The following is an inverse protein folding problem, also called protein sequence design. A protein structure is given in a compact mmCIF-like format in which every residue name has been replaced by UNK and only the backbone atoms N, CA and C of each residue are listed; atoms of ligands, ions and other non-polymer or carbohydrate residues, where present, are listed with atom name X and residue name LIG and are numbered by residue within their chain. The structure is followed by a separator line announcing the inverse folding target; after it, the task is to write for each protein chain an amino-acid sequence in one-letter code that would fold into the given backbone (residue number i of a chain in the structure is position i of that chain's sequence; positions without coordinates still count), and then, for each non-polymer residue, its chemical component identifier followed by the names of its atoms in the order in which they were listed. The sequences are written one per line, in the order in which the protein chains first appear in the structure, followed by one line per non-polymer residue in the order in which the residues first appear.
data_IF_211990165945
#
_entry.id   IF_211990165945
#
_cell.length_a   1.000
_cell.length_b   1.000
_cell.length_c   1.000
_cell.angle_alpha   90.00
_cell.angle_beta   90.00
_cell.angle_gamma   90.00
#
_symmetry.space_group_name_H-M   'P 1'
#
loop_
_entity.id
_entity.type
_entity.pdbx_description
1 polymer ?
#
# COMPACT_ATOMS: atom_id res chain seq x y z
N UNK A 1 50.40 -3.00 -80.35
CA UNK A 1 48.39 -2.98 -79.95
C UNK A 1 48.14 -1.75 -79.87
N UNK A 2 47.05 -1.78 -81.22
CA UNK A 2 46.50 -0.20 -81.49
C UNK A 2 46.18 0.65 -80.02
N UNK A 3 46.16 1.71 -79.88
CA UNK A 3 45.27 2.62 -78.71
C UNK A 3 43.69 2.68 -79.09
N UNK A 4 43.19 1.68 -79.98
CA UNK A 4 41.81 1.68 -79.67
C UNK A 4 41.56 0.28 -78.95
N UNK A 5 42.29 -0.53 -78.69
CA UNK A 5 42.06 -1.61 -77.90
C UNK A 5 42.56 -1.41 -76.38
N UNK A 6 43.23 -0.43 -75.87
CA UNK A 6 43.73 0.04 -75.01
C UNK A 6 42.37 0.70 -74.37
N UNK A 7 41.79 1.80 -75.26
CA UNK A 7 40.25 2.68 -75.03
C UNK A 7 39.12 1.49 -74.88
N UNK A 8 39.10 0.44 -75.78
CA UNK A 8 37.73 -0.43 -75.32
C UNK A 8 37.55 -1.10 -73.98
N UNK A 9 39.10 -1.96 -73.97
CA UNK A 9 39.31 -2.62 -72.31
C UNK A 9 39.19 -1.42 -71.60
N UNK A 10 39.83 -0.08 -71.30
CA UNK A 10 39.26 0.95 -70.38
C UNK A 10 37.72 1.30 -70.01
N UNK A 11 36.98 1.31 -71.52
CA UNK A 11 35.60 1.37 -71.35
C UNK A 11 35.09 0.17 -70.81
N UNK A 12 35.35 -0.60 -71.06
CA UNK A 12 34.94 -2.33 -70.47
C UNK A 12 35.12 -2.68 -68.71
N UNK A 13 36.21 -2.10 -68.36
CA UNK A 13 36.40 -1.40 -67.01
C UNK A 13 35.46 -0.89 -66.22
N UNK A 14 35.39 0.27 -67.31
CA UNK A 14 34.39 1.44 -66.22
C UNK A 14 32.92 0.74 -66.01
N UNK A 15 32.23 0.15 -67.59
CA UNK A 15 31.37 -0.13 -67.48
C UNK A 15 30.82 -1.31 -66.27
N UNK A 16 32.05 -2.49 -66.16
CA UNK A 16 31.70 -3.06 -64.98
C UNK A 16 31.52 -2.34 -63.95
N UNK A 17 32.89 -1.72 -63.43
CA UNK A 17 32.83 -0.58 -62.48
C UNK A 17 31.22 -0.59 -61.60
N UNK A 18 30.54 0.33 -62.51
CA UNK A 18 29.38 1.35 -62.95
C UNK A 18 28.26 -0.01 -62.89
N UNK A 19 27.90 -1.29 -63.17
CA UNK A 19 27.49 -2.23 -63.25
C UNK A 19 27.37 -2.72 -61.45
N UNK A 20 28.54 -2.29 -61.17
CA UNK A 20 28.62 -2.75 -59.35
C UNK A 20 28.07 -2.37 -58.54
N UNK A 21 28.57 -1.00 -59.32
CA UNK A 21 28.52 0.50 -57.91
C UNK A 21 27.01 0.54 -58.03
N UNK A 22 26.06 0.27 -59.24
CA UNK A 22 24.55 0.18 -59.28
C UNK A 22 24.04 -0.71 -58.68
N UNK A 23 24.51 -2.07 -58.78
CA UNK A 23 24.08 -3.35 -58.21
C UNK A 23 24.20 -3.17 -56.47
N UNK A 24 25.35 -2.73 -56.21
CA UNK A 24 25.89 -2.69 -54.73
C UNK A 24 24.46 -1.53 -54.36
N UNK A 25 24.36 0.18 -54.75
CA UNK A 25 23.59 0.77 -54.34
C UNK A 25 21.88 0.30 -54.42
N UNK A 26 21.62 -0.75 -55.57
CA UNK A 26 20.33 -0.99 -55.50
C UNK A 26 19.82 -2.23 -53.85
N UNK A 27 21.30 -2.78 -53.71
CA UNK A 27 21.31 -4.01 -52.89
C UNK A 27 21.42 -3.20 -51.21
N UNK A 28 22.07 -2.20 -51.19
CA UNK A 28 21.93 -1.35 -50.08
C UNK A 28 20.92 -0.60 -49.71
N UNK A 29 20.01 -0.17 -50.77
CA UNK A 29 18.40 0.54 -50.57
C UNK A 29 17.57 -0.75 -50.55
N UNK A 30 17.58 -1.41 -51.21
CA UNK A 30 16.67 -2.62 -50.23
C UNK A 30 16.59 -3.21 -49.10
N UNK A 31 17.66 -3.58 -48.84
CA UNK A 31 17.87 -3.46 -47.01
C UNK A 31 17.57 -2.45 -46.34
N UNK A 32 17.92 -1.20 -46.55
CA UNK A 32 17.24 -0.19 -45.65
C UNK A 32 15.78 -0.08 -46.10
N UNK A 33 15.39 -0.44 -47.30
CA UNK A 33 13.76 -0.72 -47.30
C UNK A 33 12.88 -1.64 -46.20
N UNK A 34 13.55 -2.79 -46.46
CA UNK A 34 13.39 -3.62 -45.85
C UNK A 34 13.22 -3.38 -44.19
N UNK A 35 14.47 -2.68 -43.66
CA UNK A 35 15.17 -2.29 -42.06
C UNK A 35 13.84 -1.39 -41.93
N UNK A 36 13.59 -0.17 -42.16
CA UNK A 36 12.68 0.85 -42.13
C UNK A 36 11.53 -0.12 -42.07
N UNK A 37 11.01 -0.59 -42.73
CA UNK A 37 9.21 -1.37 -42.81
C UNK A 37 9.34 -2.11 -41.41
N UNK A 38 10.27 -3.22 -40.80
CA UNK A 38 10.73 -3.96 -40.16
C UNK A 38 10.04 -2.98 -38.93
N UNK A 39 11.06 -1.99 -38.67
CA UNK A 39 10.58 -1.15 -37.48
C UNK A 39 9.36 -0.30 -37.86
N UNK A 40 8.72 0.13 -38.79
CA UNK A 40 7.83 0.73 -38.84
C UNK A 40 6.32 -0.50 -38.01
N UNK A 41 6.71 -1.23 -38.57
CA UNK A 41 5.78 -2.59 -38.32
C UNK A 41 5.93 -3.16 -36.98
N UNK A 42 7.12 -3.01 -36.38
CA UNK A 42 7.32 -3.53 -34.96
C UNK A 42 6.68 -2.01 -33.85
N UNK A 43 6.58 -0.90 -34.64
CA UNK A 43 5.68 0.69 -33.98
C UNK A 43 4.76 0.33 -33.88
N UNK A 44 3.86 -0.28 -34.80
CA UNK A 44 2.45 -0.55 -35.27
C UNK A 44 2.06 -1.31 -34.16
N UNK A 45 2.30 -2.51 -34.21
CA UNK A 45 2.28 -3.93 -33.02
C UNK A 45 2.10 -2.98 -31.83
N UNK A 46 3.41 -2.01 -31.55
CA UNK A 46 3.39 -1.42 -29.67
C UNK A 46 1.78 -0.72 -30.06
N UNK A 47 1.96 0.07 -30.89
CA UNK A 47 0.66 1.33 -30.79
C UNK A 47 -1.02 0.34 -30.83
N UNK A 48 -1.03 -0.72 -31.09
CA UNK A 48 -2.06 -2.02 -30.73
C UNK A 48 -2.13 -3.00 -29.62
N UNK A 49 -1.53 -2.52 -28.75
CA UNK A 49 -0.95 -2.80 -27.77
C UNK A 49 -0.45 -4.85 -27.61
N UNK A 50 0.03 -5.08 -29.34
CA UNK A 50 -0.02 -6.48 -29.54
C UNK A 50 1.38 -6.53 -28.51
N UNK A 51 2.04 -7.75 -28.01
CA UNK A 51 3.51 -8.12 -27.26
C UNK A 51 4.35 -8.30 -28.97
N UNK A 52 5.38 -7.74 -28.98
CA UNK A 52 6.81 -8.12 -29.80
C UNK A 52 7.12 -9.47 -29.36
N UNK A 53 6.71 -10.11 -30.65
CA UNK A 53 7.51 -11.79 -30.26
C UNK A 53 9.23 -11.87 -30.50
N UNK A 54 9.76 -11.92 -29.69
CA UNK A 54 10.90 -12.58 -29.29
C UNK A 54 12.24 -13.36 -30.13
N UNK A 55 11.70 -13.54 -31.53
CA UNK A 55 12.49 -14.09 -32.49
C UNK A 55 13.21 -13.09 -33.26
N UNK A 56 13.89 -12.27 -33.15
CA UNK A 56 15.26 -11.52 -33.71
C UNK A 56 16.20 -11.81 -33.17
N UNK A 57 17.22 -12.46 -33.74
CA UNK A 57 18.62 -12.57 -33.98
C UNK A 57 19.22 -11.39 -33.46
N UNK A 58 19.92 -11.90 -32.41
CA UNK A 58 20.49 -10.99 -30.91
C UNK A 58 21.71 -9.81 -31.75
N UNK A 59 22.34 -10.55 -32.14
CA UNK A 59 23.56 -10.06 -32.74
C UNK A 59 23.37 -8.92 -34.34
N UNK A 60 22.11 -8.98 -34.40
CA UNK A 60 21.63 -7.71 -35.31
C UNK A 60 21.59 -6.87 -35.04
N UNK A 61 21.62 -5.18 -35.81
CA UNK A 61 21.61 -4.18 -35.17
C UNK A 61 19.54 -3.68 -35.29
N UNK A 62 19.00 -4.70 -36.02
CA UNK A 62 17.64 -5.15 -35.87
C UNK A 62 17.23 -5.39 -34.95
N UNK A 63 17.68 -6.84 -34.43
CA UNK A 63 17.61 -7.47 -33.04
C UNK A 63 17.86 -6.20 -31.63
N UNK A 64 18.55 -5.44 -31.62
CA UNK A 64 19.32 -4.55 -30.99
C UNK A 64 17.96 -3.59 -30.71
N UNK A 65 17.54 -2.92 -31.47
CA UNK A 65 16.39 -2.08 -31.91
C UNK A 65 15.58 -2.53 -31.11
N UNK A 66 14.98 -3.47 -31.63
CA UNK A 66 13.58 -4.50 -31.18
C UNK A 66 13.62 -4.52 -29.63
N UNK A 67 14.97 -5.29 -29.20
CA UNK A 67 14.86 -5.41 -27.66
C UNK A 67 14.88 -3.77 -26.86
N UNK A 68 15.33 -3.06 -27.28
CA UNK A 68 15.48 -1.69 -26.54
C UNK A 68 14.00 -1.52 -26.73
N UNK A 69 13.26 -1.23 -28.07
CA UNK A 69 11.50 -0.85 -28.26
C UNK A 69 10.93 -2.06 -27.38
N UNK A 70 11.22 -3.21 -27.09
CA UNK A 70 10.47 -3.71 -26.05
C UNK A 70 10.66 -3.47 -24.45
N UNK A 71 11.58 -3.45 -24.43
CA UNK A 71 12.19 -2.52 -23.06
C UNK A 71 11.42 -1.54 -22.96
N UNK A 72 10.96 -0.49 -23.74
CA UNK A 72 10.77 0.77 -23.80
C UNK A 72 9.23 1.09 -23.45
N UNK A 73 8.41 -0.16 -24.41
CA UNK A 73 7.25 -0.54 -24.42
C UNK A 73 6.81 -1.40 -22.66
N UNK A 74 7.25 -2.40 -23.10
CA UNK A 74 7.19 -2.95 -21.40
C UNK A 74 7.32 -1.65 -20.01
N UNK A 75 8.33 -0.83 -20.04
CA UNK A 75 8.35 0.16 -19.13
C UNK A 75 7.10 1.22 -19.41
N UNK A 76 7.04 1.48 -20.42
CA UNK A 76 5.22 2.24 -20.56
C UNK A 76 4.51 1.99 -20.12
N UNK A 77 3.88 0.44 -20.72
CA UNK A 77 3.06 -0.40 -20.07
C UNK A 77 2.70 -0.35 -18.31
N UNK A 78 4.12 -0.79 -17.96
CA UNK A 78 4.36 -0.49 -16.34
C UNK A 78 3.92 0.57 -16.05
N UNK A 79 4.48 2.11 -16.59
CA UNK A 79 3.88 2.77 -16.16
C UNK A 79 2.66 3.29 -16.03
N UNK A 80 2.20 3.04 -17.59
CA UNK A 80 0.21 3.38 -17.59
C UNK A 80 -0.42 2.62 -16.81
N UNK A 81 -0.50 1.23 -16.35
CA UNK A 81 -0.79 -0.03 -15.52
C UNK A 81 -1.12 0.57 -13.87
N UNK A 82 0.18 1.53 -13.43
CA UNK A 82 0.28 1.48 -12.30
C UNK A 82 -0.50 3.48 -12.44
N UNK A 83 -0.55 4.14 -13.28
CA UNK A 83 -1.25 5.49 -13.22
C UNK A 83 -2.90 4.91 -13.05
N UNK A 84 -2.98 4.49 -13.74
CA UNK A 84 -4.50 3.73 -13.55
C UNK A 84 -5.18 2.70 -12.28
N UNK A 85 -3.98 2.14 -11.97
CA UNK A 85 -3.99 1.52 -10.61
C UNK A 85 -4.22 2.38 -9.47
N UNK A 86 -2.79 3.65 -9.40
CA UNK A 86 -3.27 4.51 -8.36
C UNK A 86 -4.97 5.27 -8.45
N UNK A 87 -5.69 5.99 -9.65
CA UNK A 87 -6.15 6.29 -10.34
C UNK A 87 -7.38 5.61 -9.32
N UNK A 88 -7.67 4.35 -9.67
CA UNK A 88 -8.71 3.20 -9.12
C UNK A 88 -8.73 3.30 -7.45
N UNK A 89 -7.40 3.61 -6.70
CA UNK A 89 -7.19 3.10 -5.66
C UNK A 89 -7.73 4.81 -5.11
N UNK A 90 -7.61 5.69 -5.65
CA UNK A 90 -8.03 7.04 -5.55
C UNK A 90 -9.40 7.32 -5.09
N UNK A 91 -9.99 6.89 -6.35
CA UNK A 91 -11.66 6.43 -6.67
C UNK A 91 -12.24 5.77 -5.14
N UNK A 92 -12.06 4.97 -4.91
CA UNK A 92 -12.48 3.86 -4.06
C UNK A 92 -11.80 4.55 -2.69
N UNK A 93 -11.09 4.74 -2.36
CA UNK A 93 -10.49 5.93 -1.13
C UNK A 93 -11.63 6.97 -0.95
N UNK A 94 -12.02 7.82 -2.00
CA UNK A 94 -13.51 8.97 -1.74
C UNK A 94 -14.55 8.22 -2.09
N UNK A 95 -14.78 7.11 -2.47
CA UNK A 95 -15.88 6.39 -2.60
C UNK A 95 -16.34 6.00 -1.19
N UNK A 96 -15.26 5.06 -0.34
CA UNK A 96 -15.15 4.70 1.13
C UNK A 96 -15.35 5.94 2.10
N UNK A 97 -14.84 7.07 2.11
CA UNK A 97 -15.14 8.36 3.03
C UNK A 97 -16.30 8.54 2.45
N UNK A 98 -16.70 8.96 1.41
CA UNK A 98 -18.34 9.05 1.10
C UNK A 98 -18.96 8.42 2.05
N UNK A 99 -19.32 7.42 2.04
CA UNK A 99 -19.60 6.36 2.61
C UNK A 99 -20.05 6.31 4.05
N UNK A 100 -18.87 6.56 4.59
CA UNK A 100 -18.67 6.48 6.14
C UNK A 100 -18.41 7.63 6.98
N UNK A 101 -18.63 8.63 5.86
CA UNK A 101 -19.39 10.38 6.48
C UNK A 101 -20.80 10.42 6.23
N UNK A 102 -21.38 9.75 5.35
CA UNK A 102 -22.95 9.78 5.38
C UNK A 102 -23.85 9.41 5.85
N UNK A 103 -23.62 8.25 6.51
CA UNK A 103 -24.41 7.67 7.57
C UNK A 103 -24.24 8.40 9.16
N UNK A 104 -22.93 8.80 9.65
CA UNK A 104 -22.96 9.90 11.04
C UNK A 104 -23.63 11.11 11.08
N UNK A 105 -23.86 11.39 9.69
CA UNK A 105 -24.54 12.63 9.00
C UNK A 105 -25.90 12.21 8.90
N UNK A 106 -26.59 11.53 8.55
CA UNK A 106 -28.28 11.57 8.50
C UNK A 106 -28.43 11.21 9.94
N UNK A 107 -27.73 10.43 10.54
CA UNK A 107 -28.20 9.23 11.95
C UNK A 107 -28.69 11.44 12.74
N UNK A 108 -27.40 12.32 12.43
CA UNK A 108 -27.50 13.29 13.30
C UNK A 108 -28.32 14.28 12.64
N UNK A 109 -29.29 14.38 11.55
CA UNK A 109 -29.91 15.29 10.79
C UNK A 109 -31.28 14.67 11.18
N UNK A 110 -31.06 13.28 11.18
CA UNK A 110 -32.48 12.46 11.57
C UNK A 110 -33.05 12.85 12.99
N UNK A 111 -31.47 12.76 13.76
CA UNK A 111 -32.60 13.18 15.66
C UNK A 111 -32.27 14.42 15.57
N UNK A 112 -31.53 15.40 15.38
CA UNK A 112 -31.92 17.20 15.03
C UNK A 112 -33.23 17.22 14.93
N UNK A 113 -34.30 16.54 13.29
CA UNK A 113 -35.04 16.46 13.31
C UNK A 113 -36.50 16.18 14.52
N UNK A 114 -36.03 15.44 15.20
CA UNK A 114 -36.45 14.68 15.86
C UNK A 114 -37.07 15.11 17.11
N UNK A 115 -35.98 15.66 17.21
CA UNK A 115 -35.90 16.93 18.74
C UNK A 115 -36.50 18.10 18.45
N UNK A 116 -36.10 18.78 17.31
CA UNK A 116 -37.07 20.37 16.59
C UNK A 116 -38.42 20.07 16.07
N UNK A 117 -38.81 18.69 16.05
CA UNK A 117 -40.09 18.79 15.39
C UNK A 117 -41.30 18.07 16.36
N UNK A 118 -40.78 17.63 17.21
CA UNK A 118 -41.86 16.71 18.12
C UNK A 118 -41.50 17.81 19.87
N UNK A 119 -42.80 17.55 20.30
CA UNK A 119 -42.93 17.66 21.78
C UNK A 119 -42.20 16.64 22.80
N UNK A 120 -41.13 16.66 22.61
CA UNK A 120 -40.50 15.27 23.57
C UNK A 120 -40.40 15.47 25.24
N UNK A 121 -40.56 14.48 26.00
CA UNK A 121 -40.20 14.14 27.22
C UNK A 121 -38.54 14.44 27.42
N UNK A 122 -38.05 15.30 28.25
CA UNK A 122 -36.61 15.60 28.93
C UNK A 122 -35.82 14.28 28.74
N UNK A 123 -35.58 13.07 28.79
CA UNK A 123 -35.15 12.02 29.01
C UNK A 123 -35.31 11.45 27.36
N UNK A 124 -35.96 11.98 26.66
CA UNK A 124 -36.12 11.40 25.32
C UNK A 124 -34.93 12.38 24.52
N UNK A 125 -35.75 13.47 24.71
CA UNK A 125 -34.73 14.82 23.99
C UNK A 125 -32.97 14.71 24.64
N UNK A 126 -32.97 14.59 25.85
CA UNK A 126 -31.35 13.94 26.41
C UNK A 126 -30.73 12.73 25.52
N UNK A 127 -31.72 11.39 25.06
CA UNK A 127 -30.97 10.55 24.84
C UNK A 127 -30.87 10.82 23.07
N UNK A 128 -31.28 11.13 22.79
CA UNK A 128 -31.15 11.94 21.42
C UNK A 128 -30.32 12.81 20.71
N UNK A 129 -29.53 13.71 21.91
CA UNK A 129 -29.01 14.87 22.02
C UNK A 129 -27.00 13.73 22.47
N UNK A 130 -27.59 12.83 23.34
CA UNK A 130 -26.29 11.55 23.61
C UNK A 130 -25.81 10.82 22.16
N UNK A 131 -26.79 10.52 21.38
CA UNK A 131 -26.75 9.90 19.95
C UNK A 131 -26.28 10.58 19.32
N UNK A 132 -26.80 11.87 19.04
CA UNK A 132 -25.96 12.76 18.11
C UNK A 132 -24.71 13.14 18.44
N UNK A 133 -24.28 13.47 19.46
CA UNK A 133 -22.97 13.35 20.25
C UNK A 133 -21.74 12.63 20.25
N UNK A 134 -22.71 11.07 19.92
CA UNK A 134 -21.59 9.83 19.46
C UNK A 134 -21.24 9.97 18.28
N UNK A 135 -22.22 10.92 17.72
CA UNK A 135 -22.12 10.46 15.99
C UNK A 135 -21.06 11.56 15.88
N UNK A 136 -20.93 12.89 16.27
CA UNK A 136 -20.51 13.84 15.87
C UNK A 136 -18.88 13.39 16.64
N UNK A 137 -18.70 12.33 17.14
CA UNK A 137 -16.81 12.15 18.52
C UNK A 137 -16.58 10.90 17.01
N UNK A 138 -17.98 9.76 16.65
CA UNK A 138 -17.30 9.22 15.59
C UNK A 138 -17.14 9.81 14.22
N UNK A 139 -17.33 11.00 13.64
CA UNK A 139 -17.15 11.91 12.66
C UNK A 139 -15.29 12.57 12.84
N UNK A 140 -15.25 13.26 14.28
CA UNK A 140 -14.00 13.41 14.61
C UNK A 140 -12.80 12.31 13.98
N UNK A 141 -13.29 11.33 15.13
CA UNK A 141 -11.99 10.24 14.53
C UNK A 141 -12.03 9.95 13.67
N UNK A 142 -12.99 9.67 12.50
CA UNK A 142 -13.09 9.53 11.10
C UNK A 142 -11.93 10.58 10.95
N UNK A 143 -12.40 12.29 10.88
CA UNK A 143 -11.31 13.28 10.26
C UNK A 143 -9.90 13.19 10.53
N UNK A 144 -9.62 12.58 11.86
CA UNK A 144 -8.03 12.30 12.19
C UNK A 144 -7.28 10.99 11.54
N UNK A 145 -8.20 9.95 11.34
CA UNK A 145 -7.42 9.14 11.05
C UNK A 145 -7.44 9.32 9.27
N UNK A 146 -8.25 10.18 9.09
CA UNK A 146 -8.06 10.38 7.55
C UNK A 146 -6.63 11.17 7.33
N UNK A 147 -6.33 12.09 8.45
CA UNK A 147 -5.50 13.35 8.25
C UNK A 147 -4.25 12.36 8.19
N UNK A 148 -4.33 11.28 9.28
CA UNK A 148 -2.98 10.59 9.60
C UNK A 148 -3.04 9.87 8.13
N UNK A 149 -3.73 8.97 7.62
CA UNK A 149 -3.51 8.30 6.23
C UNK A 149 -2.75 8.99 5.47
N UNK A 150 -3.58 10.11 4.84
CA UNK A 150 -3.18 11.14 4.01
C UNK A 150 -1.81 11.51 4.40
N UNK A 151 -1.01 11.96 5.56
CA UNK A 151 -0.06 12.00 5.80
C UNK A 151 0.82 10.96 5.05
N UNK A 152 0.40 9.92 5.90
CA UNK A 152 1.40 8.31 5.79
C UNK A 152 1.93 8.15 4.03
N UNK A 153 1.00 8.52 3.36
CA UNK A 153 0.64 8.33 1.82
C UNK A 153 1.35 9.25 1.44
N UNK A 154 1.47 10.57 1.75
CA UNK A 154 1.77 11.37 0.81
C UNK A 154 3.49 11.29 1.12
N UNK A 155 4.53 10.81 0.58
CA UNK A 155 6.10 11.03 0.11
C UNK A 155 6.46 12.56 1.73
N UNK A 156 5.53 13.11 1.80
CA UNK A 156 5.81 14.02 2.94
C UNK A 156 5.89 14.26 4.54
N UNK A 157 5.67 12.75 4.85
CA UNK A 157 6.40 12.64 6.28
C UNK A 157 7.92 11.53 5.67
N UNK A 158 8.89 12.50 6.49
CA UNK A 158 9.82 11.37 6.57
C UNK A 158 10.20 11.29 8.16
N UNK A 159 10.14 9.72 7.75
CA UNK A 159 10.03 9.01 9.37
C UNK A 159 11.27 9.49 10.07
N UNK A 160 11.70 9.86 10.83
CA UNK A 160 12.83 9.71 11.89
C UNK A 160 12.89 8.89 12.89
N UNK A 161 13.56 8.11 11.75
CA UNK A 161 14.40 6.73 12.30
C UNK A 161 15.56 6.89 13.61
N UNK A 162 15.24 6.65 14.76
CA UNK A 162 16.64 6.51 15.46
C UNK A 162 16.36 5.33 16.42
N UNK A 163 17.71 4.81 17.82
CA UNK A 163 16.96 4.22 18.40
C UNK A 163 15.91 4.64 19.70
N UNK A 164 15.01 4.44 19.83
CA UNK A 164 13.70 4.51 20.83
C UNK A 164 13.85 3.61 21.52
N UNK A 165 13.32 3.44 22.95
CA UNK A 165 13.18 2.49 23.95
C UNK A 165 11.86 2.18 23.62
N UNK A 166 11.55 0.58 23.85
CA UNK A 166 10.30 0.45 23.30
C UNK A 166 9.82 0.20 24.44
N UNK A 167 10.03 -0.06 25.84
CA UNK A 167 9.31 0.38 26.97
C UNK A 167 8.20 1.38 27.23
N UNK A 168 9.00 2.32 26.77
CA UNK A 168 8.25 4.42 26.86
C UNK A 168 7.78 4.07 26.18
N UNK A 169 7.93 3.44 24.93
CA UNK A 169 6.65 3.76 23.56
C UNK A 169 5.83 2.57 24.00
N UNK A 170 5.76 1.31 24.20
CA UNK A 170 4.60 0.56 25.02
C UNK A 170 3.77 1.45 26.20
N UNK A 171 4.46 2.17 27.18
CA UNK A 171 3.85 2.72 28.29
C UNK A 171 3.09 3.66 28.12
N UNK A 172 3.18 4.53 26.32
CA UNK A 172 2.60 5.33 26.30
C UNK A 172 1.53 5.32 25.40
N UNK A 173 1.66 3.96 24.42
CA UNK A 173 0.53 3.32 23.67
C UNK A 173 -0.71 2.48 24.80
N UNK A 174 -0.21 2.32 26.12
CA UNK A 174 -0.94 1.67 27.14
C UNK A 174 -1.35 2.80 27.89
N UNK A 175 -1.22 4.02 27.95
CA UNK A 175 -1.85 4.64 28.47
C UNK A 175 -3.08 5.54 28.16
N UNK A 176 -2.48 5.70 26.64
CA UNK A 176 -4.33 5.75 25.57
C UNK A 176 -5.51 4.88 25.91
N UNK A 177 -4.57 3.67 26.40
CA UNK A 177 -6.13 2.62 26.19
C UNK A 177 -6.60 2.23 27.73
N UNK A 178 -6.40 2.75 28.63
CA UNK A 178 -5.91 2.05 30.27
C UNK A 178 -7.64 2.42 30.58
N UNK A 179 -8.13 4.20 30.17
CA UNK A 179 -9.15 4.23 30.80
C UNK A 179 -10.80 3.61 29.99
N UNK A 180 -10.29 2.86 28.80
CA UNK A 180 -11.44 2.20 28.17
C UNK A 180 -11.04 0.65 28.61
N UNK A 181 -10.05 0.03 29.15
CA UNK A 181 -9.66 -0.94 29.82
C UNK A 181 -10.18 -0.88 31.32
N UNK A 182 -10.03 -0.39 31.88
CA UNK A 182 -10.70 -0.29 33.02
C UNK A 182 -12.22 0.16 33.05
N UNK A 183 -12.81 0.71 32.46
CA UNK A 183 -14.26 0.86 32.27
C UNK A 183 -14.62 -1.08 31.88
N UNK A 184 -14.00 -1.44 31.04
CA UNK A 184 -14.90 -3.02 30.33
C UNK A 184 -13.92 -4.33 32.25
N UNK A 185 -13.53 -3.57 32.67
CA UNK A 185 -12.38 -4.24 33.96
C UNK A 185 -11.16 -5.67 33.52
N UNK A 186 -10.87 -4.90 32.40
CA UNK A 186 -9.83 -6.11 31.42
C UNK A 186 -9.06 -6.19 32.42
N UNK A 187 -8.40 -7.18 32.19
CA UNK A 187 -6.90 -7.80 32.61
C UNK A 187 -6.45 -7.40 32.12
N UNK A 188 -4.51 -6.77 31.78
CA UNK A 188 -3.66 -6.67 31.23
C UNK A 188 -2.27 -6.70 31.99
N UNK A 189 -1.68 -7.78 31.67
CA UNK A 189 -0.40 -8.15 31.82
C UNK A 189 0.83 -7.70 30.52
N UNK A 190 2.06 -7.14 31.15
CA UNK A 190 3.16 -6.51 30.27
C UNK A 190 4.12 -7.11 30.81
N UNK A 191 4.90 -7.89 29.67
CA UNK A 191 6.19 -8.43 30.01
C UNK A 191 7.08 -7.74 28.56
N UNK A 192 7.87 -6.81 29.46
CA UNK A 192 9.07 -6.08 28.29
C UNK A 192 9.98 -5.48 29.22
N UNK A 193 10.90 -6.28 28.99
CA UNK A 193 12.35 -5.47 29.28
C UNK A 193 12.88 -4.12 29.32
N UNK A 194 13.25 -3.32 30.25
CA UNK A 194 13.55 -1.66 30.42
C UNK A 194 14.34 -1.37 29.65
N UNK A 195 14.88 -1.96 29.13
CA UNK A 195 16.22 -2.01 28.12
C UNK A 195 16.23 -2.35 26.49
N UNK A 196 15.07 -2.69 26.06
CA UNK A 196 14.87 -3.19 25.05
C UNK A 196 15.05 -1.96 24.11
N UNK A 197 15.74 -1.73 22.91
CA UNK A 197 15.82 -0.71 21.94
C UNK A 197 15.77 -1.18 20.51
N UNK A 198 14.91 -0.62 19.85
CA UNK A 198 14.25 -0.71 18.27
C UNK A 198 14.65 0.60 17.44
N UNK A 199 15.23 0.67 16.33
CA UNK A 199 15.27 1.27 15.18
C UNK A 199 14.11 2.00 14.46
N UNK A 200 13.51 3.09 15.10
CA UNK A 200 11.98 3.38 14.79
C UNK A 200 11.52 5.31 15.02
N UNK A 201 10.57 5.57 14.66
CA UNK A 201 10.11 6.71 14.69
C UNK A 201 8.86 6.45 16.08
N UNK A 202 9.75 7.48 17.20
CA UNK A 202 8.85 6.74 18.57
C UNK A 202 7.09 6.98 18.31
N UNK A 203 7.05 8.03 17.55
CA UNK A 203 5.42 8.70 17.51
C UNK A 203 4.90 7.67 16.77
N UNK A 204 5.30 7.60 15.25
CA UNK A 204 4.62 6.43 14.74
C UNK A 204 4.70 4.73 15.25
N UNK A 205 5.45 4.44 15.88
CA UNK A 205 5.41 3.08 16.31
C UNK A 205 4.34 3.18 17.97
N UNK A 206 4.54 4.18 19.04
CA UNK A 206 3.43 4.43 19.57
C UNK A 206 2.17 4.20 18.88
N UNK A 207 1.71 4.86 17.98
CA UNK A 207 0.30 4.98 17.35
C UNK A 207 0.09 3.72 16.65
N UNK A 208 1.02 3.17 16.09
CA UNK A 208 0.65 1.41 15.75
C UNK A 208 0.66 0.68 16.52
N UNK A 209 1.03 0.44 18.05
CA UNK A 209 0.92 0.13 19.07
C UNK A 209 -0.13 0.33 19.62
N UNK A 210 -0.72 1.63 19.47
CA UNK A 210 -1.85 1.86 20.05
C UNK A 210 -3.18 1.44 19.48
N UNK A 211 -2.59 1.24 18.23
CA UNK A 211 -4.21 0.89 17.50
C UNK A 211 -4.42 -0.55 17.36
N UNK A 212 -4.04 -1.18 17.57
CA UNK A 212 -3.65 -2.66 18.00
C UNK A 212 -4.28 -2.53 19.19
N UNK A 213 -3.65 -2.00 20.10
CA UNK A 213 -4.12 -2.42 21.58
C UNK A 213 -5.86 -1.69 21.90
N UNK A 214 -5.93 -1.03 20.83
CA UNK A 214 -7.69 -0.47 20.84
C UNK A 214 -8.49 -1.22 20.51
N UNK A 215 -7.90 -1.58 19.24
CA UNK A 215 -8.83 -3.15 18.79
C UNK A 215 -8.72 -4.10 19.87
N UNK A 216 -7.79 -4.80 20.60
CA UNK A 216 -7.62 -5.85 21.50
C UNK A 216 -8.80 -5.73 22.54
N UNK A 217 -8.70 -4.25 23.20
CA UNK A 217 -9.55 -3.36 23.75
C UNK A 217 -11.05 -3.28 23.08
N UNK A 218 -11.40 -3.23 22.89
CA UNK A 218 -12.47 -3.40 21.39
C UNK A 218 -13.54 -4.37 21.85
N UNK A 219 -12.45 -5.61 21.29
CA UNK A 219 -13.04 -7.05 20.82
C UNK A 219 -13.24 -8.13 21.58
N UNK A 220 -11.91 -7.67 23.17
CA UNK A 220 -12.05 -8.52 24.50
C UNK A 220 -13.43 -8.14 25.15
N UNK A 221 -14.07 -9.20 25.57
CA UNK A 221 -15.45 -9.42 26.57
C UNK A 221 -15.23 -8.18 27.88
N UNK A 222 -16.05 -7.91 28.74
CA UNK A 222 -15.93 -7.99 29.94
C UNK A 222 -15.49 -8.68 30.95
N UNK A 223 -14.39 -8.37 31.64
CA UNK A 223 -13.22 -8.92 32.32
C UNK A 223 -12.50 -9.79 31.94
N UNK A 224 -12.50 -9.76 30.46
CA UNK A 224 -11.73 -10.48 29.58
C UNK A 224 -9.55 -10.16 30.01
N UNK A 225 -8.95 -10.45 29.17
CA UNK A 225 -7.52 -10.67 29.55
C UNK A 225 -6.96 -10.09 27.99
N UNK A 226 -5.45 -9.07 28.38
CA UNK A 226 -4.81 -8.99 27.16
C UNK A 226 -3.43 -8.96 27.82
N UNK A 227 -2.12 -9.69 27.08
CA UNK A 227 -1.18 -9.82 27.04
C UNK A 227 -0.32 -9.59 26.37
N UNK A 228 0.62 -8.40 26.49
CA UNK A 228 1.88 -7.54 26.25
C UNK A 228 2.69 -8.96 26.70
N UNK A 229 3.54 -9.10 25.06
CA UNK A 229 5.08 -9.43 25.45
C UNK A 229 6.07 -8.99 24.64
N UNK A 230 7.35 -8.72 24.90
CA UNK A 230 8.09 -8.30 23.92
C UNK A 230 9.08 -9.68 23.81
N UNK A 231 9.42 -9.77 22.50
CA UNK A 231 10.39 -11.10 22.52
C UNK A 231 11.87 -10.34 21.63
N UNK A 232 12.73 -10.09 22.18
CA UNK A 232 13.96 -9.48 21.10
C UNK A 232 14.25 -11.29 20.24
N UNK A 233 14.69 -10.47 18.92
CA UNK A 233 15.21 -11.35 18.32
C UNK A 233 16.46 -10.79 17.24
N UNK A 234 17.29 -11.75 16.54
CA UNK A 234 18.43 -11.06 15.53
C UNK A 234 18.16 -10.15 15.29
N UNK A 235 17.27 -9.89 14.22
CA UNK A 235 17.05 -8.80 13.41
C UNK A 235 15.97 -7.32 13.82
N UNK A 236 15.05 -8.12 14.40
CA UNK A 236 13.67 -7.67 14.81
C UNK A 236 13.38 -7.93 15.84
N UNK A 237 12.70 -6.86 16.99
CA UNK A 237 11.86 -7.15 18.17
C UNK A 237 10.54 -6.95 18.03
N UNK A 238 10.38 -8.19 18.49
CA UNK A 238 8.27 -8.96 18.11
C UNK A 238 7.73 -8.59 19.21
N UNK A 239 6.73 -8.02 19.27
CA UNK A 239 5.65 -7.27 20.07
C UNK A 239 4.59 -8.18 20.39
N UNK A 240 4.22 -9.04 20.68
CA UNK A 240 2.90 -9.64 20.68
C UNK A 240 2.03 -9.10 21.71
N UNK A 241 0.92 -9.03 21.30
CA UNK A 241 -0.44 -8.53 21.82
C UNK A 241 -1.36 -9.32 21.54
N UNK A 242 -1.62 -10.19 22.74
CA UNK A 242 -2.45 -10.84 22.47
C UNK A 242 -4.03 -10.32 23.57
N UNK A 243 -5.37 -10.77 22.99
CA UNK A 243 -6.31 -11.04 23.56
C UNK A 243 -7.36 -12.43 23.41
N UNK A 244 -8.18 -12.23 24.69
CA UNK A 244 -8.95 -13.43 24.69
C UNK A 244 -10.98 -13.38 24.39
N UNK A 245 -10.45 -11.98 23.13
CA UNK A 245 -11.57 -11.82 22.33
C UNK A 245 -12.67 -12.75 21.34
N UNK A 246 -13.54 -12.00 20.85
CA UNK A 246 -14.01 -12.86 19.83
C UNK A 246 -13.37 -13.61 18.72
N UNK A 247 -11.91 -13.15 18.27
CA UNK A 247 -11.14 -13.89 17.05
C UNK A 247 -11.33 -13.44 15.99
N UNK A 248 -10.66 -14.01 15.21
CA UNK A 248 -11.07 -13.70 13.52
C UNK A 248 -10.87 -14.91 12.54
N UNK A 249 -11.67 -15.10 11.49
CA UNK A 249 -11.49 -15.92 10.54
C UNK A 249 -10.64 -16.04 10.21
N UNK A 250 -9.74 -16.89 9.27
CA UNK A 250 -8.60 -17.25 8.99
C UNK A 250 -8.92 -16.18 7.55
N UNK A 251 -9.79 -16.57 6.47
CA UNK A 251 -9.89 -16.17 5.49
C UNK A 251 -9.93 -14.37 5.34
N UNK A 252 -10.12 -14.00 6.90
CA UNK A 252 -10.44 -12.13 6.97
C UNK A 252 -8.57 -12.08 7.40
N UNK A 253 -7.96 -12.84 7.40
CA UNK A 253 -6.48 -12.15 8.14
C UNK A 253 -6.09 -11.42 6.90
N UNK A 254 -6.04 -11.33 5.61
CA UNK A 254 -5.42 -10.22 4.45
C UNK A 254 -6.27 -8.78 4.53
N UNK A 255 -7.83 -9.54 4.62
CA UNK A 255 -8.59 -8.32 4.88
C UNK A 255 -9.08 -7.48 5.78
N UNK A 256 -8.28 -7.66 7.40
CA UNK A 256 -8.48 -7.18 8.33
C UNK A 256 -7.35 -5.94 8.27
N UNK A 257 -6.61 -5.81 7.14
CA UNK A 257 -5.24 -4.68 6.98
C UNK A 257 -5.45 -3.92 5.92
N UNK A 258 -6.97 -3.78 5.11
CA UNK A 258 -7.69 -3.08 4.12
C UNK A 258 -8.50 -1.89 4.73
N UNK A 259 -8.51 -0.71 3.81
CA UNK A 259 -9.15 0.42 4.70
C UNK A 259 -10.85 0.43 4.46
N UNK A 260 -10.92 0.76 5.90
CA UNK A 260 -11.98 0.94 6.43
C UNK A 260 -12.75 -0.86 5.98
N UNK A 261 -12.08 -1.28 5.91
CA UNK A 261 -12.81 -2.80 6.65
C UNK A 261 -13.09 -3.01 7.55
N UNK A 262 -14.45 -3.83 7.86
CA UNK A 262 -14.93 -4.40 9.18
C UNK A 262 -15.77 -5.83 8.77
N UNK A 263 -15.45 -6.62 9.90
CA UNK A 263 -16.84 -7.47 9.79
C UNK A 263 -18.16 -6.97 10.17
N UNK A 264 -19.14 -7.49 9.22
CA UNK A 264 -20.69 -7.47 9.22
C UNK A 264 -21.11 -7.60 10.75
N UNK A 265 -20.59 -8.55 11.24
CA UNK A 265 -21.25 -9.01 12.76
C UNK A 265 -20.81 -8.25 13.73
N UNK A 266 -19.86 -7.29 13.70
CA UNK A 266 -18.93 -6.56 15.10
C UNK A 266 -19.67 -4.63 14.18
N UNK A 267 -20.74 -4.53 13.82
CA UNK A 267 -21.01 -2.98 13.14
C UNK A 267 -21.24 -2.43 14.31
N UNK A 268 -21.71 -2.99 15.64
CA UNK A 268 -22.04 -1.99 16.40
C UNK A 268 -20.75 -1.38 17.25
N UNK A 269 -19.71 -2.21 17.10
CA UNK A 269 -18.57 -2.14 18.14
C UNK A 269 -18.19 -0.12 17.51
N UNK A 270 -17.45 0.41 18.31
CA UNK A 270 -16.92 1.84 17.62
C UNK A 270 -15.85 1.80 16.77
N UNK A 271 -15.63 2.33 15.54
CA UNK A 271 -14.15 1.87 14.96
C UNK A 271 -14.78 2.86 13.38
N UNK A 272 -13.99 3.19 12.55
CA UNK A 272 -13.59 3.56 11.47
C UNK A 272 -13.02 2.53 10.34
N UNK A 273 -12.14 1.49 11.62
CA UNK A 273 -11.74 0.44 10.19
C UNK A 273 -10.19 0.92 9.74
N UNK A 274 -9.62 1.90 9.96
CA UNK A 274 -8.49 2.48 9.18
C UNK A 274 -7.06 2.06 10.33
N UNK A 275 -7.30 1.43 11.59
CA UNK A 275 -6.07 1.56 12.41
C UNK A 275 -5.22 -0.04 11.97
N UNK A 276 -5.58 -0.89 11.52
CA UNK A 276 -5.11 -2.30 11.48
C UNK A 276 -3.94 -1.28 10.11
N UNK A 277 -4.72 -0.67 9.13
CA UNK A 277 -4.25 -0.59 7.81
C UNK A 277 -3.02 0.48 7.84
N UNK A 278 -3.10 1.75 8.95
CA UNK A 278 -2.31 2.58 9.85
C UNK A 278 -0.93 1.38 10.24
N UNK A 279 -0.93 0.79 11.10
CA UNK A 279 -0.51 -0.02 11.49
C UNK A 279 0.84 -0.80 10.68
N UNK A 280 -0.08 -1.39 10.00
CA UNK A 280 0.85 -2.27 8.78
C UNK A 280 1.51 -1.13 7.58
N UNK A 281 1.09 0.23 7.37
CA UNK A 281 1.78 1.32 7.08
C UNK A 281 2.88 1.62 7.18
N UNK A 282 2.82 1.72 8.51
CA UNK A 282 3.94 2.58 9.54
C UNK A 282 4.88 1.13 10.11
N UNK A 283 4.36 0.38 10.06
CA UNK A 283 5.42 -1.28 10.50
C UNK A 283 5.97 -0.89 8.96
N UNK A 284 5.56 -1.55 8.03
CA UNK A 284 6.35 -1.75 6.48
C UNK A 284 6.98 -0.33 6.16
N UNK A 285 6.50 0.97 6.46
CA UNK A 285 7.92 2.37 5.98
C UNK A 285 8.69 1.97 7.19
N UNK A 286 8.56 1.53 8.19
CA UNK A 286 9.55 1.76 9.06
C UNK A 286 10.60 0.49 9.04
N UNK A 287 10.26 -0.83 8.10
CA UNK A 287 10.88 -1.57 7.74
C UNK A 287 10.58 -2.89 8.60
N UNK A 288 9.85 -2.79 9.12
CA UNK A 288 9.08 -4.03 10.02
C UNK A 288 7.64 -4.10 9.42
N UNK A 289 6.92 -5.84 9.62
CA UNK A 289 6.02 -5.84 9.23
C UNK A 289 4.58 -6.11 10.57
N UNK A 290 3.62 -6.84 10.28
CA UNK A 290 2.42 -7.28 11.21
C UNK A 290 2.21 -8.51 10.73
N UNK A 291 2.30 -9.54 11.50
CA UNK A 291 1.01 -10.92 11.28
C UNK A 291 -0.09 -10.58 12.69
N UNK A 292 -0.62 -11.69 12.54
CA UNK A 292 -2.05 -12.35 12.94
C UNK A 292 -2.35 -13.32 13.34
N UNK A 293 -2.16 -14.32 13.87
CA UNK A 293 -3.00 -15.38 14.68
C UNK A 293 -4.22 -15.30 15.37
N UNK A 294 -5.06 -16.43 15.19
CA UNK A 294 -6.55 -16.22 15.79
C UNK A 294 -7.55 -17.37 16.06
N UNK A 295 -8.09 -17.38 16.43
CA UNK A 295 -9.23 -18.63 16.48
C UNK A 295 -10.77 -17.90 17.08
N UNK A 296 -11.63 -17.76 16.01
CA UNK A 296 -12.58 -17.48 16.25
C UNK A 296 -13.15 -17.94 18.22
N UNK A 297 -13.69 -16.83 18.45
CA UNK A 297 -13.98 -17.26 19.96
C UNK A 297 -13.19 -17.70 20.99
N UNK A 298 -12.00 -17.51 20.73
CA UNK A 298 -10.45 -17.99 21.80
C UNK A 298 -9.69 -16.41 21.40
N UNK A 299 -9.78 -15.69 21.12
CA UNK A 299 -9.29 -14.54 20.64
C UNK A 299 -7.89 -14.55 19.56
N UNK A 300 -6.85 -13.31 19.58
CA UNK A 300 -6.65 -12.82 18.56
C UNK A 300 -4.67 -12.87 18.81
N UNK A 301 -3.79 -12.88 18.67
CA UNK A 301 -2.56 -12.42 18.62
C UNK A 301 -2.09 -11.55 17.71
N UNK A 302 -1.49 -10.44 17.71
CA UNK A 302 -1.19 -9.67 16.79
C UNK A 302 0.22 -9.48 17.29
N UNK A 303 1.67 -9.91 16.35
CA UNK A 303 2.77 -9.26 16.29
C UNK A 303 3.22 -8.59 15.50
N UNK A 304 4.01 -7.73 16.16
CA UNK A 304 4.77 -6.57 15.18
C UNK A 304 6.20 -6.58 15.53
N UNK A 305 7.09 -6.95 14.14
CA UNK A 305 7.75 -6.59 14.10
C UNK A 305 9.24 -5.42 13.97
N UNK A 306 9.50 -5.18 14.52
CA UNK A 306 10.09 -3.89 14.90
C UNK A 306 11.48 -4.34 14.27
N UNK A 307 12.26 -3.18 13.60
CA UNK A 307 14.01 -3.32 13.39
C UNK A 307 14.34 -2.80 15.03
N UNK A 308 15.37 -4.15 15.29
CA UNK A 308 16.35 -4.12 16.55
C UNK A 308 17.62 -3.11 15.72
N UNK A 309 17.99 -2.72 14.59
CA UNK A 309 19.33 -1.99 14.57
C UNK A 309 18.75 -1.54 13.17
N UNK A 310 19.37 -0.21 12.84
CA UNK A 310 19.51 0.52 11.04
C UNK A 310 19.48 -0.30 10.15
N UNK A 311 18.62 -0.24 9.06
CA UNK A 311 18.62 -1.21 7.98
C UNK A 311 19.69 -0.33 7.29
N UNK A 312 20.38 -1.48 6.85
CA UNK A 312 21.83 -1.78 6.00
C UNK A 312 23.41 -1.32 6.95
N UNK A 313 23.32 -1.85 8.28
CA UNK A 313 24.56 -2.18 9.14
C UNK A 313 24.91 -3.63 8.77
N UNK A 314 24.58 -4.46 7.36
CA UNK A 314 24.95 -5.48 7.52
C UNK A 314 25.92 -5.76 6.33
#
# INVERSE_FOLDING_TARGET
MSDWTLWLILAGVIFICLCVCVGMWMYTRSRFIRFSDNILNSIRLIENGETLLENVNEDSLEGKINAELAKLCKAYHHAENTSVSQKKEVQQIVSDISHQLKTPIANIVMYNDMVLGRKLERDEEEKYLLIMRAQVEKLHILVQDLVKMSRMESAMIVLEHGPENLYQCLAQAVAGITAAAERKGLHMEIECPEESLVWVDKKWTVEAIGNVLDNAVKYTGQGGHIYIRVNPLEMFTRVDIEDDGIGIEEKHYSDIFKRFWREAKVHENEGVGIGLYLTREILTRQGGYVKVESIPGEGSCFSLYLPSEKAGTL
#
